data_IF_737173834213
#
_entry.id   IF_737173834213
#
_cell.length_a   1.000
_cell.length_b   1.000
_cell.length_c   1.000
_cell.angle_alpha   90.00
_cell.angle_beta   90.00
_cell.angle_gamma   90.00
#
_symmetry.space_group_name_H-M   'P 1'
#
loop_
_entity.id
_entity.type
_entity.pdbx_description
1 polymer ?
#
# COMPACT_ATOMS: atom_id res chain seq x y z
N UNK A 1 31.45 -1.15 8.01
CA UNK A 1 30.83 -2.33 7.53
C UNK A 1 30.41 -2.15 6.09
N UNK A 2 30.81 -2.62 5.30
CA UNK A 2 29.80 -2.83 3.93
C UNK A 2 28.36 -3.08 3.97
N UNK A 3 27.32 -2.23 3.97
CA UNK A 3 25.95 -2.36 4.22
C UNK A 3 25.43 -3.55 3.28
N UNK A 4 26.41 -4.26 2.27
CA UNK A 4 25.94 -5.92 1.67
C UNK A 4 27.30 -6.40 1.38
N UNK A 5 27.60 -6.93 3.05
CA UNK A 5 28.38 -7.92 3.19
C UNK A 5 28.68 -9.38 2.34
N UNK A 6 27.50 -9.80 2.37
CA UNK A 6 27.38 -11.23 1.32
C UNK A 6 26.66 -10.72 -0.22
N UNK A 7 26.90 -9.33 -0.98
CA UNK A 7 26.71 -9.16 -2.14
C UNK A 7 27.72 -9.83 -3.26
N UNK A 8 26.82 -10.42 -3.87
CA UNK A 8 28.01 -11.11 -5.17
C UNK A 8 27.82 -10.38 -6.83
N UNK A 9 26.73 -9.49 -6.66
CA UNK A 9 26.80 -9.04 -8.13
C UNK A 9 27.09 -7.22 -7.97
N UNK A 10 27.02 -6.64 -9.17
CA UNK A 10 28.13 -5.50 -9.04
C UNK A 10 26.81 -4.29 -8.16
N UNK A 11 25.45 -4.65 -8.29
CA UNK A 11 24.36 -3.64 -7.84
C UNK A 11 23.49 -4.76 -6.94
N UNK A 12 23.23 -3.97 -5.57
CA UNK A 12 22.23 -4.63 -4.82
C UNK A 12 21.51 -3.53 -4.00
N UNK A 13 20.31 -3.30 -3.65
CA UNK A 13 19.65 -2.97 -3.06
C UNK A 13 18.30 -3.69 -1.74
N UNK A 14 18.39 -3.32 -0.48
CA UNK A 14 17.62 -3.70 0.30
C UNK A 14 16.50 -3.31 0.68
N UNK A 15 15.41 -3.86 0.72
CA UNK A 15 13.79 -3.09 0.66
C UNK A 15 13.29 -3.80 2.18
N UNK A 16 13.40 -2.62 2.84
CA UNK A 16 12.71 -2.93 3.98
C UNK A 16 11.41 -2.93 4.06
N UNK A 17 10.43 -3.76 4.75
CA UNK A 17 8.75 -3.78 4.60
C UNK A 17 8.43 -3.12 6.25
N UNK A 18 7.57 -1.97 6.47
CA UNK A 18 6.58 -2.11 7.31
C UNK A 18 6.54 -3.43 8.33
N UNK A 19 6.64 -3.28 9.47
CA UNK A 19 6.34 -4.64 10.73
C UNK A 19 4.76 -4.59 10.41
N UNK A 20 4.35 -6.03 11.36
CA UNK A 20 2.73 -5.98 11.31
C UNK A 20 1.95 -5.10 11.95
N UNK A 21 2.93 -4.55 13.32
CA UNK A 21 2.24 -3.43 13.98
C UNK A 21 2.33 -1.97 13.37
N UNK A 22 3.03 -1.63 12.77
CA UNK A 22 3.40 -0.17 11.64
C UNK A 22 2.06 -0.36 10.24
N UNK A 23 2.37 -2.45 9.45
CA UNK A 23 1.32 -2.12 7.95
C UNK A 23 -0.42 -2.00 8.81
N UNK A 24 -0.61 -2.38 9.74
CA UNK A 24 -1.75 -2.62 10.32
C UNK A 24 -2.10 -1.32 10.93
N UNK A 25 -1.23 -0.56 11.71
CA UNK A 25 -1.56 1.27 11.83
C UNK A 25 -2.04 1.75 10.10
N UNK A 26 -1.34 1.71 9.38
CA UNK A 26 -1.48 1.85 8.20
C UNK A 26 -2.59 1.99 7.29
N UNK A 27 -3.27 0.77 7.72
CA UNK A 27 -4.55 -0.07 6.80
C UNK A 27 -5.06 0.59 7.37
N UNK A 28 -5.54 0.92 8.88
CA UNK A 28 -6.97 1.31 9.78
C UNK A 28 -6.60 2.57 9.53
N UNK A 29 -5.75 3.50 9.67
CA UNK A 29 -5.77 5.06 9.66
C UNK A 29 -6.13 5.32 8.34
N UNK A 30 -5.77 4.77 7.13
CA UNK A 30 -6.32 5.07 5.53
C UNK A 30 -7.86 4.63 5.69
N UNK A 31 -8.49 3.86 6.50
CA UNK A 31 -9.53 3.18 6.60
C UNK A 31 -10.49 4.38 7.39
N UNK A 32 -10.34 4.73 7.94
CA UNK A 32 -10.67 5.77 8.96
C UNK A 32 -10.53 6.97 8.27
N UNK A 33 -10.10 7.38 7.22
CA UNK A 33 -9.82 8.52 6.79
C UNK A 33 -10.63 8.62 5.43
N UNK A 34 -10.64 7.37 5.01
CA UNK A 34 -11.88 7.14 3.67
C UNK A 34 -13.21 7.50 4.30
N UNK A 35 -13.16 6.39 5.46
CA UNK A 35 -14.97 6.39 6.12
C UNK A 35 -15.09 7.47 6.46
N UNK A 36 -14.55 8.25 7.07
CA UNK A 36 -14.62 9.57 7.84
C UNK A 36 -15.18 10.66 6.52
N UNK A 37 -14.62 10.78 5.36
CA UNK A 37 -14.88 11.74 4.26
C UNK A 37 -16.06 11.54 3.91
N UNK A 38 -16.16 10.13 3.61
CA UNK A 38 -16.96 9.53 2.32
C UNK A 38 -18.50 9.14 3.53
N UNK A 39 -18.44 8.52 4.45
CA UNK A 39 -19.77 8.03 5.14
C UNK A 39 -20.38 8.43 6.49
N UNK A 40 -19.44 9.40 6.91
CA UNK A 40 -19.17 10.17 8.28
C UNK A 40 -19.57 11.97 8.25
N UNK A 41 -19.73 12.17 6.70
CA UNK A 41 -20.36 13.79 6.45
C UNK A 41 -20.66 14.03 7.46
N UNK A 42 -19.98 15.14 8.31
CA UNK A 42 -20.47 16.42 8.83
C UNK A 42 -20.63 17.85 8.46
N UNK A 43 -22.14 18.10 8.40
CA UNK A 43 -22.34 19.79 8.14
C UNK A 43 -21.67 20.45 8.60
N UNK A 44 -21.30 20.62 9.77
CA UNK A 44 -20.55 21.91 9.56
C UNK A 44 -19.05 21.65 10.08
N UNK A 45 -18.13 20.85 8.76
CA UNK A 45 -17.34 21.04 8.61
C UNK A 45 -17.17 22.81 7.36
N UNK A 46 -16.06 23.11 8.13
CA UNK A 46 -15.26 24.43 7.34
C UNK A 46 -14.85 23.73 5.91
N UNK A 47 -14.62 25.02 5.24
CA UNK A 47 -14.35 24.44 3.55
C UNK A 47 -12.94 23.73 3.67
N UNK A 48 -12.00 24.46 5.04
CA UNK A 48 -10.56 23.81 4.77
C UNK A 48 -10.60 22.38 5.34
N UNK A 49 -11.56 22.31 6.50
CA UNK A 49 -11.27 20.78 6.73
C UNK A 49 -12.07 20.10 6.12
N UNK A 50 -13.31 20.24 4.92
CA UNK A 50 -13.58 19.34 4.26
C UNK A 50 -12.18 19.17 3.52
N UNK A 51 -11.84 20.60 2.66
CA UNK A 51 -10.71 19.76 1.64
C UNK A 51 -9.60 19.21 2.21
N UNK A 52 -9.20 19.35 3.38
CA UNK A 52 -8.10 18.46 4.18
C UNK A 52 -8.66 16.80 4.39
N UNK A 53 -10.25 16.81 4.53
CA UNK A 53 -10.43 14.94 4.90
C UNK A 53 -10.90 14.88 3.31
N UNK A 54 -11.25 15.56 2.72
CA UNK A 54 -11.23 14.65 0.87
C UNK A 54 -9.78 14.86 0.56
N UNK A 55 -8.74 14.89 0.81
CA UNK A 55 -7.56 14.72 0.50
C UNK A 55 -6.71 13.45 1.60
N UNK A 56 -7.05 13.18 2.58
CA UNK A 56 -7.05 12.05 3.04
C UNK A 56 -7.51 10.78 2.59
N UNK A 57 -8.51 11.06 2.35
CA UNK A 57 -9.61 10.00 1.74
C UNK A 57 -9.13 9.36 0.00
N UNK A 58 -8.79 10.85 -0.19
CA UNK A 58 -8.10 10.31 -1.43
C UNK A 58 -6.77 9.67 -1.48
N UNK A 59 -5.65 10.26 -0.67
CA UNK A 59 -5.04 9.60 -0.35
C UNK A 59 -5.14 7.70 -0.20
N UNK A 60 -6.16 7.54 1.07
CA UNK A 60 -6.56 5.98 1.22
C UNK A 60 -6.59 5.46 0.10
N UNK A 61 -7.58 5.95 -0.69
CA UNK A 61 -7.86 5.65 -1.88
C UNK A 61 -6.96 5.02 -3.08
N UNK A 62 -6.07 6.07 -3.56
CA UNK A 62 -4.85 5.95 -4.03
C UNK A 62 -3.85 4.72 -3.24
N UNK A 63 -3.87 4.60 -2.13
CA UNK A 63 -3.01 3.20 -1.36
C UNK A 63 -3.69 2.00 -1.54
N UNK A 64 -4.80 1.92 -1.22
CA UNK A 64 -5.61 1.06 -1.54
C UNK A 64 -5.78 0.45 -3.05
N UNK A 65 -5.82 1.43 -4.19
CA UNK A 65 -5.74 1.00 -5.45
C UNK A 65 -4.41 0.29 -6.17
N UNK A 66 -3.55 1.12 -5.80
CA UNK A 66 -1.71 0.80 -5.75
C UNK A 66 -1.50 -0.79 -4.74
N UNK A 67 -2.16 -0.70 -3.24
CA UNK A 67 -1.59 -2.00 -2.95
C UNK A 67 -2.61 -3.30 -3.56
N UNK A 68 -3.82 -3.27 -3.84
CA UNK A 68 -4.66 -4.40 -4.29
C UNK A 68 -4.98 -4.85 -5.24
N UNK A 69 -4.17 -3.78 -6.39
CA UNK A 69 -5.04 -3.76 -7.41
C UNK A 69 -4.86 -5.54 -8.08
N UNK A 70 -5.97 -5.98 -8.78
CA UNK A 70 -6.18 -7.05 -8.90
C UNK A 70 -6.91 -7.63 -8.23
N UNK A 71 -7.06 -7.21 -7.17
CA UNK A 71 -8.35 -7.94 -6.44
C UNK A 71 -9.55 -8.00 -6.67
N UNK A 72 -10.60 -8.73 -6.31
CA UNK A 72 -11.85 -8.15 -5.98
C UNK A 72 -12.36 -7.02 -5.58
N UNK A 73 -12.88 -5.95 -6.38
CA UNK A 73 -13.43 -4.72 -5.96
C UNK A 73 -12.07 -3.47 -5.64
N UNK A 74 -11.32 -3.72 -6.59
CA UNK A 74 -9.71 -2.89 -5.98
C UNK A 74 -9.33 -2.37 -7.61
N UNK A 75 -9.93 -2.37 -8.89
CA UNK A 75 -9.36 -2.33 -10.10
C UNK A 75 -9.99 -0.87 -10.47
N UNK A 76 -10.40 -0.40 -9.47
CA UNK A 76 -11.24 1.47 -10.00
C UNK A 76 -11.98 2.09 -8.96
N UNK A 77 -11.99 2.97 -8.67
CA UNK A 77 -12.20 4.39 -7.77
C UNK A 77 -14.04 3.27 -7.16
N UNK A 78 -14.30 3.00 -8.32
CA UNK A 78 -16.24 2.65 -8.37
C UNK A 78 -16.23 1.61 -7.58
N UNK A 79 -15.63 0.58 -7.67
CA UNK A 79 -15.57 -0.83 -7.24
C UNK A 79 -14.88 -0.57 -5.78
N UNK A 80 -14.00 0.15 -5.96
CA UNK A 80 -13.46 0.43 -3.96
C UNK A 80 -14.47 0.98 -3.11
N UNK A 81 -15.40 1.75 -3.63
CA UNK A 81 -16.04 2.87 -2.88
C UNK A 81 -17.17 1.46 -2.79
N UNK A 82 -18.25 1.17 -3.76
CA UNK A 82 -18.97 0.12 -3.27
C UNK A 82 -18.73 -0.89 -2.41
N UNK A 83 -17.71 -1.62 -2.43
CA UNK A 83 -16.97 -2.92 -1.73
C UNK A 83 -17.10 -1.61 0.07
N UNK A 84 -16.23 -0.82 0.21
CA UNK A 84 -15.86 0.09 1.45
C UNK A 84 -17.66 0.66 1.82
N UNK A 85 -18.78 0.71 1.05
CA UNK A 85 -19.84 0.93 1.42
C UNK A 85 -20.88 0.06 2.40
N UNK A 86 -20.50 -1.10 1.43
CA UNK A 86 -21.35 -2.45 2.16
C UNK A 86 -20.65 -2.55 3.04
N UNK A 87 -19.34 -2.76 3.31
CA UNK A 87 -18.60 -2.83 4.27
C UNK A 87 -18.93 -1.83 5.48
N UNK A 88 -18.99 -0.78 5.65
CA UNK A 88 -19.17 0.21 6.30
C UNK A 88 -20.48 0.09 6.74
N UNK A 89 -21.79 -0.10 6.55
CA UNK A 89 -22.88 -0.37 6.34
C UNK A 89 -23.44 -1.41 7.52
N UNK A 90 -22.41 -2.35 6.73
CA UNK A 90 -22.59 -3.94 7.42
C UNK A 90 -21.95 -4.02 9.11
N UNK A 91 -20.99 -2.83 9.38
CA UNK A 91 -19.98 -2.71 10.53
C UNK A 91 -18.76 -4.09 10.39
N UNK A 92 -18.26 -4.22 9.01
CA UNK A 92 -17.31 -5.36 8.51
C UNK A 92 -16.09 -4.72 8.61
N UNK A 93 -16.07 -3.76 9.40
CA UNK A 93 -14.33 -2.68 9.56
C UNK A 93 -13.42 -3.45 9.68
N UNK A 94 -13.29 -4.23 10.55
CA UNK A 94 -12.31 -5.42 11.11
C UNK A 94 -12.04 -6.38 10.15
N UNK A 95 -13.23 -6.86 9.69
CA UNK A 95 -12.95 -7.96 8.39
C UNK A 95 -12.26 -7.67 7.33
N UNK A 96 -12.37 -6.42 6.61
CA UNK A 96 -11.71 -5.78 5.99
C UNK A 96 -10.55 -5.29 5.97
N UNK A 97 -9.82 -4.98 7.39
CA UNK A 97 -9.00 -4.69 8.10
C UNK A 97 -7.98 -6.03 7.87
N UNK A 98 -8.40 -7.14 8.35
CA UNK A 98 -7.85 -8.32 8.33
C UNK A 98 -7.33 -8.55 7.23
N UNK A 99 -8.75 -8.45 6.42
CA UNK A 99 -8.35 -9.43 4.76
C UNK A 99 -7.25 -8.25 4.50
N UNK A 100 -7.12 -6.79 4.17
CA UNK A 100 -5.78 -6.02 3.79
C UNK A 100 -4.93 -6.40 4.47
N UNK A 101 -4.94 -6.78 5.80
CA UNK A 101 -3.43 -7.18 6.18
C UNK A 101 -2.75 -8.80 5.55
N UNK A 102 -3.91 -9.70 5.55
CA UNK A 102 -3.86 -10.73 4.90
C UNK A 102 -3.13 -10.51 3.22
N UNK A 103 -3.80 -9.93 2.72
CA UNK A 103 -3.25 -9.70 0.91
C UNK A 103 -2.10 -9.08 1.15
N UNK A 104 -1.56 -7.67 1.68
CA UNK A 104 -0.40 -6.75 2.35
C UNK A 104 0.65 -8.07 2.67
N UNK A 105 0.16 -9.24 3.05
CA UNK A 105 1.45 -10.44 3.55
C UNK A 105 1.66 -11.07 2.70
N UNK A 106 0.82 -11.73 2.05
CA UNK A 106 0.72 -12.22 0.43
C UNK A 106 1.57 -11.54 -0.99
N UNK A 107 1.32 -10.28 -0.91
CA UNK A 107 2.34 -9.42 -1.58
C UNK A 107 3.88 -9.44 -1.50
N UNK A 108 3.83 -9.00 -0.12
CA UNK A 108 5.40 -9.27 0.79
C UNK A 108 5.84 -10.59 0.36
N UNK A 109 5.26 -12.21 0.69
CA UNK A 109 5.67 -12.97 0.71
C UNK A 109 6.20 -13.58 -0.59
N UNK A 110 4.96 -12.59 -2.00
CA UNK A 110 5.20 -12.83 -3.03
C UNK A 110 6.63 -12.92 -3.77
N UNK A 111 7.53 -11.75 -2.73
CA UNK A 111 8.84 -10.83 -3.31
C UNK A 111 9.94 -11.53 -2.40
N UNK A 112 9.61 -11.70 -1.69
CA UNK A 112 10.87 -12.33 -0.53
C UNK A 112 10.47 -12.86 0.29
N UNK A 113 11.18 -13.97 0.82
CA UNK A 113 11.07 -15.43 1.90
C UNK A 113 10.97 -14.57 3.17
N UNK A 114 11.83 -13.65 3.30
CA UNK A 114 11.24 -12.76 4.50
C UNK A 114 10.40 -11.73 4.45
N UNK A 115 9.49 -11.63 5.34
CA UNK A 115 8.11 -10.40 5.33
C UNK A 115 8.84 -9.13 5.83
N UNK A 116 10.23 -9.21 5.94
CA UNK A 116 10.65 -7.49 6.62
C UNK A 116 11.68 -7.50 5.58
N UNK A 117 12.03 -8.04 4.66
CA UNK A 117 13.22 -7.81 4.08
C UNK A 117 13.28 -8.62 2.58
N UNK A 118 13.27 -7.84 1.74
CA UNK A 118 13.53 -7.89 0.18
C UNK A 118 15.41 -7.73 -0.06
N UNK A 119 15.98 -8.64 -0.91
CA UNK A 119 17.47 -8.45 -1.22
C UNK A 119 17.72 -7.77 -2.69
N UNK A 120 17.90 -7.38 -3.35
CA UNK A 120 17.74 -7.66 -4.90
C UNK A 120 19.36 -7.39 -5.51
N UNK A 121 19.77 -8.78 -6.41
CA UNK A 121 21.31 -8.14 -6.43
C UNK A 121 20.92 -8.61 -8.28
N UNK A 122 21.53 -7.51 -8.97
CA UNK A 122 22.16 -7.62 -10.13
C UNK A 122 23.62 -7.00 -10.84
N UNK A 123 24.44 -7.62 -11.85
CA UNK A 123 24.97 -6.73 -12.64
C UNK A 123 25.33 -5.70 -13.30
N UNK A 124 23.41 -5.06 -13.09
CA UNK A 124 22.79 -4.00 -14.52
C UNK A 124 22.37 -2.79 -13.64
N UNK A 125 22.34 -2.16 -13.90
CA UNK A 125 21.71 -0.66 -12.93
C UNK A 125 20.59 -0.58 -13.46
N UNK A 126 19.79 -0.53 -14.65
CA UNK A 126 18.48 -0.63 -15.23
C UNK A 126 17.88 -1.73 -14.69
N UNK A 127 18.18 -3.00 -14.42
CA UNK A 127 17.69 -4.17 -13.54
C UNK A 127 17.30 -3.63 -12.57
N UNK A 128 18.15 -3.67 -11.72
CA UNK A 128 18.17 -2.98 -10.34
C UNK A 128 17.06 -1.87 -10.40
N UNK A 129 17.24 -0.48 -10.76
CA UNK A 129 16.10 0.03 -10.99
C UNK A 129 14.86 -0.09 -11.56
N UNK A 130 14.64 -1.47 -12.53
CA UNK A 130 13.32 -1.81 -12.50
C UNK A 130 12.52 -2.70 -11.42
N UNK A 131 13.42 -3.48 -10.94
CA UNK A 131 13.19 -4.46 -10.08
C UNK A 131 12.74 -3.55 -8.89
N UNK A 132 13.03 -2.34 -8.59
CA UNK A 132 12.90 -1.29 -7.45
C UNK A 132 11.60 -0.61 -7.68
N UNK A 133 10.99 -0.82 -8.82
CA UNK A 133 10.01 0.24 -9.63
C UNK A 133 8.56 -0.20 -8.29
N UNK A 134 8.01 -1.59 -8.16
CA UNK A 134 6.76 -1.71 -7.30
C UNK A 134 7.11 -0.83 -6.00
N UNK A 135 8.18 -0.53 -5.54
CA UNK A 135 8.79 -0.26 -4.07
C UNK A 135 8.79 1.04 -4.58
N UNK A 136 9.50 2.03 -4.82
CA UNK A 136 9.42 3.60 -4.93
C UNK A 136 8.51 4.11 -5.35
N UNK A 137 7.72 3.75 -5.79
CA UNK A 137 6.33 4.71 -6.63
C UNK A 137 5.09 4.43 -6.96
N UNK A 138 3.98 4.80 -6.96
CA UNK A 138 3.05 4.42 -7.12
C UNK A 138 2.94 3.82 -8.46
N UNK A 139 2.10 3.15 -8.78
CA UNK A 139 1.49 2.42 -9.94
C UNK A 139 1.14 3.39 -11.22
N UNK A 140 1.92 3.35 -12.39
CA UNK A 140 0.72 4.33 -13.66
C UNK A 140 -0.32 3.79 -14.02
N UNK A 141 -1.12 4.59 -13.76
CA UNK A 141 -2.46 3.46 -14.38
C UNK A 141 -2.28 2.74 -15.73
N UNK A 142 -1.77 2.16 -16.33
CA UNK A 142 -1.72 1.35 -17.41
C UNK A 142 -1.04 0.00 -16.97
N UNK A 143 -0.35 -0.18 -15.51
CA UNK A 143 0.12 -1.56 -15.12
C UNK A 143 -1.16 -2.14 -14.08
N UNK A 144 -1.36 -3.37 -13.92
CA UNK A 144 -2.33 -4.21 -13.77
C UNK A 144 -1.67 -4.59 -12.62
N UNK A 145 -0.42 -4.24 -11.93
CA UNK A 145 0.36 -4.96 -10.41
C UNK A 145 0.01 -4.36 -9.87
N UNK A 146 -0.26 -4.83 -8.42
CA UNK A 146 -0.08 -4.37 -7.26
C UNK A 146 1.24 -3.89 -6.82
N UNK A 147 1.51 -2.10 -6.63
CA UNK A 147 2.78 -1.36 -5.96
C UNK A 147 2.95 -1.73 -4.60
N UNK A 148 4.33 -2.10 -4.16
CA UNK A 148 4.47 -2.53 -2.68
C UNK A 148 4.67 -0.97 -1.72
N UNK A 149 5.09 0.03 -2.78
CA UNK A 149 5.53 1.16 -2.33
C UNK A 149 5.03 1.70 -0.80
N UNK A 150 3.58 1.50 -0.91
CA UNK A 150 3.04 1.54 1.03
C UNK A 150 3.28 0.75 2.09
N UNK A 151 3.55 0.18 1.21
CA UNK A 151 4.49 -0.90 2.82
C UNK A 151 5.84 -1.10 2.88
N UNK A 152 6.74 -0.23 2.00
CA UNK A 152 7.85 0.25 1.92
C UNK A 152 8.58 0.88 3.46
N UNK A 153 9.39 0.16 4.33
CA UNK A 153 9.42 1.12 5.47
C UNK A 153 10.91 1.91 4.91
N UNK A 154 11.46 1.62 4.18
CA UNK A 154 13.32 1.88 3.59
C UNK A 154 13.59 1.31 2.29
N UNK A 155 14.67 1.99 1.79
CA UNK A 155 15.37 1.36 1.01
C UNK A 155 16.58 1.56 0.98
N UNK A 156 17.79 0.71 1.05
CA UNK A 156 19.01 1.23 0.72
C UNK A 156 19.90 0.48 -0.42
#
# INVERSE_FOLDING_TARGET
MSDFPEQTKTFAAKVGFLDPTQRRKLLNDHLREYAYYHFEKDPDWTFEEEKEYRAWAQTAEGTFLDLFRGRPFFNNRTELKSYMYTAYKNGTGVEISNDMETWSNELIAAQTSSLQLAVIETDWALRLRRALSPFLSASNSSTREPCLWPLVFKVR
#
